data_IF_641055574887
#
_entry.id   IF_641055574887
#
_cell.length_a   1.000
_cell.length_b   1.000
_cell.length_c   1.000
_cell.angle_alpha   90.00
_cell.angle_beta   90.00
_cell.angle_gamma   90.00
#
_symmetry.space_group_name_H-M   'P 1'
#
loop_
_entity.id
_entity.type
_entity.pdbx_description
1 polymer ?
#
# COMPACT_ATOMS: atom_id res chain seq x y z
N UNK A 1 -28.70 -32.19 50.48
CA UNK A 1 -30.60 -32.99 50.50
C UNK A 1 -31.10 -32.07 49.13
N UNK A 2 -31.19 -33.15 48.13
CA UNK A 2 -32.61 -32.56 47.47
C UNK A 2 -32.00 -31.52 46.10
N UNK A 3 -32.36 -31.42 45.11
CA UNK A 3 -33.05 -32.62 44.35
C UNK A 3 -32.52 -32.27 42.40
N UNK A 4 -32.42 -33.26 42.07
CA UNK A 4 -31.81 -33.35 40.44
C UNK A 4 -33.22 -32.72 40.09
N UNK A 5 -33.17 -32.05 38.58
CA UNK A 5 -34.42 -32.53 38.02
C UNK A 5 -34.11 -32.39 36.92
N UNK A 6 -33.97 -33.60 35.55
CA UNK A 6 -33.64 -33.43 34.37
C UNK A 6 -34.99 -32.85 33.69
N UNK A 7 -34.97 -31.92 32.57
CA UNK A 7 -36.09 -32.61 31.50
C UNK A 7 -35.12 -32.59 30.35
N UNK A 8 -35.82 -33.26 29.75
CA UNK A 8 -35.46 -33.95 28.68
C UNK A 8 -37.02 -33.34 27.76
N UNK A 9 -36.15 -32.70 26.48
CA UNK A 9 -37.42 -32.86 25.59
C UNK A 9 -36.43 -32.95 24.52
N UNK A 10 -37.61 -33.75 23.79
CA UNK A 10 -37.25 -34.64 22.29
C UNK A 10 -37.52 -33.76 21.33
N UNK A 11 -36.89 -33.93 19.87
CA UNK A 11 -36.95 -33.60 18.84
C UNK A 11 -38.47 -32.88 18.40
N UNK A 12 -38.06 -32.19 17.07
CA UNK A 12 -38.34 -31.98 15.91
C UNK A 12 -37.66 -31.50 14.64
N UNK A 13 -37.61 -32.23 13.80
CA UNK A 13 -36.39 -31.62 12.51
C UNK A 13 -36.96 -30.71 11.94
N UNK A 14 -36.28 -29.83 11.16
CA UNK A 14 -36.76 -29.76 9.70
C UNK A 14 -35.40 -29.27 8.73
N UNK A 15 -35.55 -30.08 8.27
CA UNK A 15 -34.47 -30.09 6.78
C UNK A 15 -35.11 -28.85 5.99
N UNK A 16 -34.17 -27.58 6.68
CA UNK A 16 -33.80 -26.45 4.99
C UNK A 16 -32.87 -26.93 4.06
N UNK A 17 -33.10 -27.23 2.76
CA UNK A 17 -32.15 -27.22 1.72
C UNK A 17 -31.81 -25.65 1.56
N UNK A 18 -30.90 -24.83 1.70
CA UNK A 18 -30.53 -23.96 1.15
C UNK A 18 -29.57 -23.93 0.40
N UNK A 19 -30.36 -24.06 -0.98
CA UNK A 19 -29.36 -23.81 -2.29
C UNK A 19 -28.53 -22.48 -2.39
N UNK A 20 -27.48 -22.83 -1.60
CA UNK A 20 -26.79 -21.53 -1.98
C UNK A 20 -26.07 -20.67 -3.42
N UNK A 21 -26.28 -19.87 -3.50
CA UNK A 21 -26.13 -19.06 -4.74
C UNK A 21 -24.99 -18.88 -4.71
N UNK A 22 -23.73 -19.51 -4.85
CA UNK A 22 -22.29 -19.18 -5.22
C UNK A 22 -22.21 -17.84 -6.06
N UNK A 23 -22.15 -16.56 -5.23
CA UNK A 23 -21.92 -15.32 -6.11
C UNK A 23 -20.26 -14.94 -5.66
N UNK A 24 -19.68 -15.27 -6.38
CA UNK A 24 -18.44 -15.29 -5.84
C UNK A 24 -17.89 -13.85 -6.09
N UNK A 25 -17.98 -13.28 -5.00
CA UNK A 25 -17.07 -11.70 -4.65
C UNK A 25 -15.73 -12.03 -4.95
N UNK A 26 -15.01 -11.56 -5.92
CA UNK A 26 -13.83 -11.34 -6.31
C UNK A 26 -13.29 -10.55 -5.33
N UNK A 27 -12.51 -11.03 -4.28
CA UNK A 27 -12.09 -10.30 -3.05
C UNK A 27 -11.03 -9.93 -3.95
N UNK A 28 -10.97 -8.20 -4.25
CA UNK A 28 -9.74 -7.66 -4.40
C UNK A 28 -8.42 -8.15 -3.04
N UNK A 29 -7.26 -8.44 -3.07
CA UNK A 29 -6.35 -8.89 -2.65
C UNK A 29 -6.04 -7.09 -1.68
N UNK A 30 -5.85 -7.65 -0.01
CA UNK A 30 -6.07 -6.02 0.64
C UNK A 30 -4.71 -5.70 0.28
N UNK A 31 -4.83 -4.35 -0.32
CA UNK A 31 -3.88 -3.62 -0.31
C UNK A 31 -3.03 -3.52 1.19
N UNK A 32 -1.30 -3.58 1.02
CA UNK A 32 -0.83 -3.47 2.14
C UNK A 32 -0.74 -2.46 2.85
N UNK A 33 -0.75 -2.85 4.25
CA UNK A 33 -1.17 -1.99 5.07
C UNK A 33 -0.54 -0.72 5.29
N UNK A 34 0.84 -0.73 4.55
CA UNK A 34 2.04 0.17 4.11
C UNK A 34 1.97 0.74 2.54
N UNK A 35 0.85 0.87 2.17
CA UNK A 35 0.81 1.14 0.71
C UNK A 35 -0.26 1.92 0.54
N UNK A 36 -0.71 3.19 0.34
CA UNK A 36 -1.38 4.74 -0.43
C UNK A 36 -1.49 5.14 -1.24
N UNK A 37 -2.54 5.16 -2.03
CA UNK A 37 -2.48 6.24 -2.99
C UNK A 37 -3.00 7.73 -2.56
N UNK A 38 -1.97 8.40 -3.55
CA UNK A 38 -1.44 9.92 -3.24
C UNK A 38 -2.41 10.73 -3.85
N UNK A 39 -3.05 11.35 -3.51
CA UNK A 39 -3.44 12.37 -4.41
C UNK A 39 -3.49 14.31 -3.79
N UNK A 40 -3.81 15.02 -4.24
CA UNK A 40 -4.08 16.49 -3.55
C UNK A 40 -4.85 15.99 -3.10
N UNK A 41 -5.84 15.86 -2.80
CA UNK A 41 -6.82 15.72 -1.38
C UNK A 41 -6.04 15.41 0.02
N UNK A 42 -5.10 13.97 -0.63
CA UNK A 42 -4.93 13.43 1.21
C UNK A 42 -3.18 13.89 1.15
N UNK A 43 -2.56 14.60 0.24
CA UNK A 43 -1.16 14.99 0.34
C UNK A 43 -0.48 15.91 1.58
N UNK A 44 -1.75 16.51 2.38
CA UNK A 44 -1.24 16.95 3.51
C UNK A 44 -1.25 15.74 4.75
N UNK A 45 -2.24 14.61 4.70
CA UNK A 45 -2.05 13.67 5.61
C UNK A 45 -0.79 12.85 5.34
N UNK A 46 -0.39 12.86 3.96
CA UNK A 46 1.01 11.84 3.92
C UNK A 46 2.03 12.71 4.28
N UNK A 47 2.20 14.62 3.67
CA UNK A 47 3.04 14.88 4.65
C UNK A 47 3.06 14.87 6.35
N UNK A 48 1.87 14.72 7.03
CA UNK A 48 2.10 14.22 8.61
C UNK A 48 2.52 13.12 8.74
N UNK A 49 2.39 11.86 8.01
CA UNK A 49 2.79 10.58 8.46
C UNK A 49 4.41 10.47 7.69
N UNK A 50 5.34 11.67 7.25
CA UNK A 50 6.18 11.96 6.90
C UNK A 50 7.33 12.46 7.94
N UNK A 51 6.52 13.20 8.59
CA UNK A 51 7.12 13.66 10.34
C UNK A 51 7.49 12.77 11.28
N UNK A 52 6.55 11.35 10.97
CA UNK A 52 7.02 10.05 11.95
C UNK A 52 7.40 9.22 11.35
N UNK A 53 7.94 8.96 10.15
CA UNK A 53 8.35 7.79 9.30
C UNK A 53 8.53 8.16 7.65
N UNK A 54 9.35 7.60 7.35
CA UNK A 54 10.01 7.94 5.27
C UNK A 54 9.00 7.56 4.88
N UNK A 55 8.31 8.30 3.90
CA UNK A 55 7.42 8.24 2.83
C UNK A 55 8.22 7.92 1.56
N UNK A 56 7.95 6.95 0.96
CA UNK A 56 8.55 6.85 -0.40
C UNK A 56 7.09 7.17 -0.87
N UNK A 57 7.62 8.56 -2.36
CA UNK A 57 6.35 9.02 -2.99
C UNK A 57 6.74 8.08 -4.47
N UNK A 58 5.85 7.18 -4.82
CA UNK A 58 6.19 6.45 -6.43
C UNK A 58 5.05 7.12 -7.76
N UNK A 59 6.05 7.78 -8.44
CA UNK A 59 5.69 8.89 -9.01
C UNK A 59 5.42 7.41 -10.33
N UNK A 60 4.24 7.53 -10.86
CA UNK A 60 4.02 6.42 -12.28
C UNK A 60 2.97 6.53 -12.52
N UNK A 61 2.49 5.63 -13.94
CA UNK A 61 1.16 5.77 -14.94
C UNK A 61 1.18 4.63 -15.29
N UNK A 62 -0.42 3.91 -15.47
CA UNK A 62 -0.63 2.55 -15.97
C UNK A 62 0.14 2.13 -17.18
N UNK A 63 0.06 3.34 -18.43
CA UNK A 63 0.78 3.29 -19.53
C UNK A 63 2.24 2.67 -19.93
N UNK A 64 3.08 3.01 -18.47
CA UNK A 64 4.27 3.41 -18.11
C UNK A 64 5.02 1.68 -18.19
N UNK A 65 5.89 1.29 -18.98
CA UNK A 65 6.06 -0.36 -18.77
C UNK A 65 7.07 -0.85 -17.75
N UNK A 66 8.10 0.34 -17.60
CA UNK A 66 8.45 0.28 -16.26
C UNK A 66 7.89 0.38 -15.13
N UNK A 67 7.05 1.27 -15.12
CA UNK A 67 6.16 1.24 -14.09
C UNK A 67 5.50 0.35 -13.36
N UNK A 68 4.72 -0.90 -14.46
CA UNK A 68 4.11 -2.14 -14.14
C UNK A 68 4.86 -3.17 -13.68
N UNK A 69 6.34 -3.05 -14.51
CA UNK A 69 7.30 -3.79 -13.61
C UNK A 69 8.04 -3.88 -11.85
N UNK A 70 7.99 -2.81 -11.98
CA UNK A 70 8.39 -2.12 -10.46
C UNK A 70 7.10 -2.38 -9.50
N UNK A 71 5.77 -2.11 -9.90
CA UNK A 71 4.84 -2.14 -8.99
C UNK A 71 4.77 -3.10 -8.35
N UNK A 72 4.50 -4.41 -8.70
CA UNK A 72 4.22 -5.26 -7.61
C UNK A 72 5.96 -5.68 -6.94
N UNK A 73 7.46 -5.76 -7.22
CA UNK A 73 8.03 -5.76 -6.30
C UNK A 73 7.73 -4.55 -5.37
N UNK A 74 7.34 -3.65 -5.50
CA UNK A 74 7.64 -2.32 -4.22
C UNK A 74 6.72 -2.43 -3.32
N UNK A 75 5.63 -2.60 -3.76
CA UNK A 75 4.17 -2.85 -2.84
C UNK A 75 4.30 -4.48 -1.87
N UNK A 76 4.99 -5.51 -2.71
CA UNK A 76 5.55 -6.51 -1.46
C UNK A 76 6.76 -5.98 -0.88
N UNK A 77 8.08 -5.51 -0.96
CA UNK A 77 8.85 -4.50 -0.12
C UNK A 77 8.12 -3.99 1.04
N UNK A 78 7.24 -2.84 0.21
CA UNK A 78 6.63 -2.06 1.67
C UNK A 78 5.64 -3.23 2.36
N UNK A 79 5.36 -4.19 2.11
CA UNK A 79 4.91 -5.51 3.25
C UNK A 79 5.87 -5.83 4.17
N UNK A 80 6.86 -6.34 2.91
CA UNK A 80 8.36 -7.27 3.64
C UNK A 80 9.21 -5.78 4.86
N UNK A 81 8.77 -4.99 4.41
CA UNK A 81 9.86 -3.17 5.64
C UNK A 81 8.79 -3.70 6.89
N UNK A 82 7.56 -3.94 6.80
CA UNK A 82 6.89 -3.94 7.58
C UNK A 82 6.42 -2.80 8.23
N UNK A 83 5.89 -1.53 7.52
CA UNK A 83 5.28 -0.68 8.22
C UNK A 83 7.07 0.36 8.15
N UNK A 84 8.31 0.15 8.47
CA UNK A 84 9.20 0.92 8.27
C UNK A 84 9.30 2.19 7.18
N UNK A 85 8.29 2.14 6.11
CA UNK A 85 8.23 3.46 5.38
C UNK A 85 6.78 3.17 5.03
N UNK A 86 6.18 4.23 4.57
CA UNK A 86 4.92 4.03 3.84
C UNK A 86 5.78 4.13 2.00
N UNK A 87 4.66 3.49 1.02
CA UNK A 87 4.41 3.51 -0.03
C UNK A 87 3.56 4.11 -0.45
N UNK A 88 3.43 5.84 -0.47
CA UNK A 88 2.62 7.04 -1.89
C UNK A 88 2.79 6.80 -2.96
N UNK A 89 1.76 6.11 -3.72
CA UNK A 89 1.56 5.86 -5.09
C UNK A 89 0.93 7.11 -5.62
N UNK A 90 1.82 7.93 -6.81
CA UNK A 90 0.90 8.78 -7.44
C UNK A 90 1.30 8.46 -8.84
N UNK A 91 -0.50 8.25 -9.31
CA UNK A 91 -0.74 8.52 -10.44
C UNK A 91 -0.20 9.87 -11.46
N UNK A 92 0.45 10.36 -12.16
CA UNK A 92 0.62 11.27 -12.84
C UNK A 92 -0.03 12.31 -13.85
N UNK A 93 -1.45 11.07 -14.21
CA UNK A 93 -2.18 11.93 -15.40
C UNK A 93 -3.46 12.10 -13.93
N UNK A 94 -3.37 11.68 -12.81
CA UNK A 94 -4.48 11.99 -12.31
C UNK A 94 -3.92 12.94 -11.37
N UNK A 95 -2.85 13.43 -10.90
CA UNK A 95 -2.31 13.75 -10.11
C UNK A 95 -1.02 14.90 -10.48
N UNK A 96 -1.30 15.37 -11.37
CA UNK A 96 -0.69 16.61 -12.36
C UNK A 96 -0.14 17.48 -11.57
N UNK A 97 -0.81 18.52 -10.42
CA UNK A 97 -0.08 19.01 -9.49
C UNK A 97 1.14 18.61 -8.45
N UNK A 98 0.68 17.68 -8.18
CA UNK A 98 2.22 16.57 -7.23
C UNK A 98 3.27 16.60 -8.35
N UNK A 99 2.99 15.92 -9.76
CA UNK A 99 4.30 15.83 -10.56
C UNK A 99 4.69 16.96 -11.07
N UNK A 100 4.01 18.02 -11.19
CA UNK A 100 4.53 19.49 -11.38
C UNK A 100 5.39 19.92 -10.11
N UNK A 101 4.91 19.90 -8.88
CA UNK A 101 5.51 20.55 -7.39
C UNK A 101 6.81 19.20 -7.35
N UNK A 102 6.99 18.10 -7.46
CA UNK A 102 8.33 17.34 -7.40
C UNK A 102 8.86 17.50 -8.76
N UNK A 103 8.53 18.35 -9.52
CA UNK A 103 9.40 18.60 -10.80
C UNK A 103 9.72 16.97 -11.87
N UNK A 104 8.60 16.21 -11.74
CA UNK A 104 8.68 15.09 -12.37
C UNK A 104 9.01 15.08 -14.09
N UNK A 105 9.80 14.43 -14.18
CA UNK A 105 10.25 14.14 -15.86
C UNK A 105 10.31 13.26 -16.57
N UNK A 106 10.44 12.46 -15.45
CA UNK A 106 10.57 10.51 -16.03
C UNK A 106 9.96 9.60 -14.84
N UNK A 107 9.55 8.64 -16.06
CA UNK A 107 8.85 7.73 -15.16
C UNK A 107 9.30 6.40 -15.19
N UNK A 108 9.21 5.12 -13.72
CA UNK A 108 9.21 5.98 -12.99
C UNK A 108 9.82 6.62 -12.03
N UNK A 109 10.00 7.37 -11.14
CA UNK A 109 10.48 8.19 -10.36
C UNK A 109 10.10 7.55 -9.03
N UNK A 110 11.04 6.85 -7.70
CA UNK A 110 10.60 7.30 -6.42
C UNK A 110 11.74 8.65 -5.75
N UNK A 111 11.11 8.88 -4.88
CA UNK A 111 11.15 10.08 -3.69
C UNK A 111 10.98 10.01 -2.56
N UNK A 112 12.12 9.86 -1.95
CA UNK A 112 12.17 9.68 -0.35
C UNK A 112 11.39 11.02 0.32
N UNK A 113 10.41 11.14 1.24
CA UNK A 113 10.50 12.23 2.08
C UNK A 113 10.08 12.22 3.51
N UNK A 114 10.69 13.13 4.22
CA UNK A 114 10.47 13.04 5.48
C UNK A 114 10.67 14.16 6.34
N UNK A 115 10.02 14.77 7.60
CA UNK A 115 9.74 15.96 7.86
C UNK A 115 9.16 16.64 6.89
N UNK A 116 8.16 16.48 5.85
CA UNK A 116 7.67 16.86 5.11
C UNK A 116 8.06 17.41 3.96
N UNK A 117 9.57 17.28 3.44
CA UNK A 117 10.13 17.72 2.88
C UNK A 117 11.06 16.41 2.07
N UNK A 118 11.32 16.31 0.67
CA UNK A 118 12.04 15.89 0.13
C UNK A 118 13.48 15.65 0.86
N UNK A 119 13.93 14.05 1.44
CA UNK A 119 15.11 13.97 1.42
C UNK A 119 16.58 14.61 0.04
N UNK A 120 17.50 14.71 0.57
CA UNK A 120 18.90 15.14 -0.47
C UNK A 120 19.14 13.89 -0.66
N UNK A 121 19.36 13.97 -2.03
CA UNK A 121 19.82 12.39 -3.03
C UNK A 121 18.59 11.27 -3.02
N UNK A 122 17.59 11.45 -2.80
CA UNK A 122 16.85 10.34 -2.63
C UNK A 122 15.70 10.05 -3.19
N UNK A 123 16.29 10.41 -5.02
CA UNK A 123 15.60 9.86 -6.11
C UNK A 123 15.85 8.46 -6.55
N UNK A 124 15.41 7.98 -7.25
CA UNK A 124 15.35 6.69 -7.96
C UNK A 124 14.66 6.82 -9.68
N UNK A 125 14.83 7.17 -10.36
CA UNK A 125 14.28 7.28 -11.44
C UNK A 125 14.90 5.86 -12.49
N UNK A 126 13.56 5.31 -12.86
CA UNK A 126 13.50 4.05 -13.65
C UNK A 126 13.28 3.12 -12.92
N UNK A 127 13.13 1.74 -13.44
CA UNK A 127 13.46 1.07 -12.65
C UNK A 127 14.78 -0.59 -12.42
N UNK A 128 15.54 -0.46 -11.60
CA UNK A 128 16.88 -0.64 -11.40
C UNK A 128 17.11 -2.13 -11.17
N UNK A 129 15.74 -2.52 -10.85
CA UNK A 129 15.42 -4.45 -10.66
C UNK A 129 15.56 -4.29 -8.70
N UNK A 130 14.93 -5.48 -8.32
CA UNK A 130 14.82 -5.71 -6.93
C UNK A 130 16.18 -5.15 -6.33
N UNK A 131 17.13 -5.99 -6.42
CA UNK A 131 18.14 -5.89 -5.71
C UNK A 131 18.65 -4.16 -4.96
N UNK A 132 19.04 -3.71 -6.09
CA UNK A 132 19.24 -2.50 -6.29
C UNK A 132 17.89 -1.25 -5.60
N UNK A 133 16.46 -1.54 -5.70
CA UNK A 133 16.04 -0.76 -5.50
C UNK A 133 15.26 -1.37 -3.54
N UNK A 134 16.11 -2.28 -3.13
CA UNK A 134 15.99 -2.96 -1.51
C UNK A 134 17.35 -2.09 -0.94
N UNK A 135 18.58 -2.19 -1.81
CA UNK A 135 19.60 -1.04 -1.68
C UNK A 135 19.40 0.32 -1.22
N UNK A 136 18.53 1.23 -2.51
CA UNK A 136 18.15 2.24 -2.09
C UNK A 136 16.85 2.51 -1.35
N UNK A 137 16.40 1.69 -1.02
CA UNK A 137 14.83 1.78 0.24
C UNK A 137 15.94 1.26 1.63
N UNK A 138 16.77 0.92 1.57
CA UNK A 138 17.73 0.84 3.05
C UNK A 138 18.55 2.24 3.28
N UNK A 139 19.43 2.64 1.99
CA UNK A 139 19.54 3.96 1.58
C UNK A 139 18.71 5.01 2.61
N UNK A 140 17.62 5.03 1.46
CA UNK A 140 16.72 5.97 2.36
C UNK A 140 16.58 6.06 3.79
N UNK A 141 16.05 4.92 4.21
CA UNK A 141 15.84 4.75 5.56
C UNK A 141 17.07 4.87 6.55
N UNK A 142 18.30 4.73 6.25
CA UNK A 142 19.34 5.35 7.21
C UNK A 142 19.53 6.86 7.20
N UNK A 143 19.12 7.85 6.44
CA UNK A 143 18.86 8.98 6.42
C UNK A 143 18.22 9.70 7.36
N UNK A 144 17.67 9.00 8.44
CA UNK A 144 16.27 9.62 9.44
C UNK A 144 16.11 8.69 10.27
#
# INVERSE_FOLDING_TARGET
MSKVKRFVCVLAGALALVTGFGGGVASAAPKAENVMTVTSANYAEVMNISKQKLVIMDFGATWCPPCRQMKPVIERLAGEYGGRFLLGEVDVDQSRDLSTRYNIRYLPTLVGVRNAAELPSSRNIGYPGEARLRAWIDAQLAKG
#
